data_IF_466483135425
#
_entry.id   IF_466483135425
#
_cell.length_a   1.000
_cell.length_b   1.000
_cell.length_c   1.000
_cell.angle_alpha   90.00
_cell.angle_beta   90.00
_cell.angle_gamma   90.00
#
_symmetry.space_group_name_H-M   'P 1'
#
loop_
_entity.id
_entity.type
_entity.pdbx_description
1 polymer ?
#
# COMPACT_ATOMS: atom_id res chain seq x y z
N UNK A 1 12.69 15.27 0.58
CA UNK A 1 11.71 15.68 0.84
C UNK A 1 11.11 15.57 2.34
N UNK A 2 11.13 16.39 2.99
CA UNK A 2 10.17 16.00 4.36
C UNK A 2 8.73 15.68 4.05
N UNK A 3 8.47 15.02 5.41
CA UNK A 3 6.93 14.53 5.37
C UNK A 3 6.34 15.75 5.19
N UNK A 4 6.40 16.88 5.73
CA UNK A 4 5.36 18.33 5.82
C UNK A 4 5.98 18.81 4.65
N UNK A 5 6.93 19.16 3.89
CA UNK A 5 6.93 19.12 2.30
C UNK A 5 5.95 18.48 1.64
N UNK A 6 5.77 17.17 1.90
CA UNK A 6 4.94 16.28 1.22
C UNK A 6 3.32 16.32 1.34
N UNK A 7 2.95 16.79 2.26
CA UNK A 7 2.13 17.50 3.01
C UNK A 7 1.61 18.57 2.64
N UNK A 8 2.00 19.55 2.34
CA UNK A 8 2.04 21.11 1.42
C UNK A 8 1.45 20.21 -0.21
N UNK A 9 2.50 19.61 -0.72
CA UNK A 9 1.98 19.23 -2.00
C UNK A 9 0.84 18.41 -2.07
N UNK A 10 0.81 17.62 -1.03
CA UNK A 10 -1.07 17.15 -1.04
C UNK A 10 -2.13 17.92 -0.96
N UNK A 11 -2.20 19.39 -0.19
CA UNK A 11 -2.57 20.33 -0.20
C UNK A 11 -3.01 21.08 -1.09
N UNK A 12 -1.72 21.59 -1.93
CA UNK A 12 -1.74 22.39 -3.28
C UNK A 12 -2.14 21.36 -4.17
N UNK A 13 -2.83 20.07 -4.30
CA UNK A 13 -3.17 19.28 -5.33
C UNK A 13 -4.60 18.94 -4.81
N UNK A 14 -5.46 19.62 -3.77
CA UNK A 14 -6.75 19.06 -3.18
C UNK A 14 -6.53 17.75 -2.83
N UNK A 15 -5.63 17.15 -2.53
CA UNK A 15 -6.16 15.48 -2.10
C UNK A 15 -5.57 15.43 -0.95
N UNK A 16 -6.49 14.31 -0.17
CA UNK A 16 -6.64 13.65 0.85
C UNK A 16 -5.09 12.28 1.20
N UNK A 17 -4.65 12.11 1.92
CA UNK A 17 -3.56 11.33 2.61
C UNK A 17 -4.42 9.79 1.85
N UNK A 18 -5.81 9.96 2.25
CA UNK A 18 -6.13 8.51 2.12
C UNK A 18 -6.32 8.02 0.00
N UNK A 19 -6.87 9.08 -0.42
CA UNK A 19 -7.15 9.36 -1.40
C UNK A 19 -5.11 9.20 -2.52
N UNK A 20 -4.64 9.44 -2.14
CA UNK A 20 -3.19 9.63 -2.65
C UNK A 20 -2.81 8.35 -2.64
N UNK A 21 -3.00 7.62 -1.21
CA UNK A 21 -2.61 6.71 -0.74
C UNK A 21 -3.31 5.10 -1.87
N UNK A 22 -4.77 5.88 -2.19
CA UNK A 22 -5.33 4.36 -3.04
C UNK A 22 -5.08 4.57 -4.58
N UNK A 23 -4.51 6.01 -4.77
CA UNK A 23 -4.33 6.47 -6.56
C UNK A 23 -3.14 5.47 -6.73
N UNK A 24 -2.11 5.64 -5.62
CA UNK A 24 -0.62 4.85 -6.19
C UNK A 24 -0.35 3.71 -5.64
N UNK A 25 -1.76 2.82 -4.87
CA UNK A 25 -1.42 1.85 -4.45
C UNK A 25 -0.84 1.41 -3.34
N UNK A 26 -0.53 2.59 -2.45
CA UNK A 26 0.90 2.26 -1.10
C UNK A 26 -0.38 2.66 0.11
N UNK A 27 -0.34 1.23 0.90
CA UNK A 27 -0.95 1.57 1.87
C UNK A 27 -1.06 2.84 2.86
N UNK A 28 -1.95 3.23 3.44
CA UNK A 28 -1.64 4.50 4.37
C UNK A 28 -1.14 4.23 5.57
N UNK A 29 -0.76 3.08 5.97
CA UNK A 29 -0.05 2.88 6.71
C UNK A 29 1.56 2.81 6.53
N UNK A 30 1.89 2.70 5.46
CA UNK A 30 3.15 2.33 5.20
C UNK A 30 3.76 4.37 4.87
N UNK A 31 2.21 5.16 4.34
CA UNK A 31 2.66 6.26 3.99
C UNK A 31 2.99 6.99 5.68
N UNK A 32 2.21 7.02 6.56
CA UNK A 32 2.11 7.40 7.64
C UNK A 32 3.13 7.29 8.34
N UNK A 33 4.25 6.16 8.19
CA UNK A 33 5.62 6.13 9.04
C UNK A 33 6.69 6.60 8.97
N UNK A 34 6.47 7.38 7.51
CA UNK A 34 7.21 8.61 7.43
C UNK A 34 7.32 9.94 8.02
N UNK A 35 6.53 10.00 8.95
CA UNK A 35 5.94 11.20 9.65
C UNK A 35 7.13 10.70 10.98
N UNK A 36 6.80 9.43 11.16
CA UNK A 36 8.34 9.23 12.07
C UNK A 36 9.60 9.45 11.56
N UNK A 37 9.94 9.09 10.15
CA UNK A 37 11.57 8.88 9.90
C UNK A 37 12.09 10.10 9.19
N UNK A 38 11.42 11.08 9.48
CA UNK A 38 11.07 12.84 9.06
C UNK A 38 11.24 12.75 6.94
N UNK A 39 11.63 11.75 6.62
CA UNK A 39 11.40 11.98 4.73
C UNK A 39 11.02 11.09 4.45
N UNK A 40 9.60 11.26 3.37
CA UNK A 40 9.19 10.25 2.31
C UNK A 40 10.57 10.34 1.01
N UNK A 41 10.33 8.87 0.99
CA UNK A 41 10.93 8.07 -0.62
C UNK A 41 10.79 9.06 -1.84
N UNK A 42 11.90 8.85 -2.67
CA UNK A 42 12.55 9.73 -3.51
C UNK A 42 10.70 9.44 -4.62
N UNK A 43 10.43 8.16 -5.07
CA UNK A 43 9.84 7.76 -5.39
C UNK A 43 8.32 8.51 -5.52
N UNK A 44 7.94 8.30 -4.16
CA UNK A 44 6.76 9.31 -3.62
C UNK A 44 7.00 10.86 -3.85
N UNK A 45 8.11 10.85 -3.40
CA UNK A 45 7.92 12.15 -3.30
C UNK A 45 8.23 13.07 -4.76
N UNK A 46 8.45 12.42 -5.74
CA UNK A 46 8.17 12.95 -7.32
C UNK A 46 6.65 12.43 -7.81
N UNK A 47 6.01 11.67 -7.44
CA UNK A 47 4.58 11.73 -7.72
C UNK A 47 3.92 12.50 -7.18
N UNK A 48 3.89 13.11 -6.13
CA UNK A 48 3.51 14.17 -5.39
C UNK A 48 3.49 15.16 -5.80
N UNK A 49 4.62 15.65 -6.50
CA UNK A 49 5.39 16.52 -7.46
C UNK A 49 4.19 16.84 -8.50
N UNK A 50 4.31 15.79 -9.31
CA UNK A 50 3.53 15.80 -10.45
C UNK A 50 1.85 15.99 -10.41
N UNK A 51 1.41 14.98 -9.87
CA UNK A 51 -0.02 15.70 -9.09
C UNK A 51 -0.14 16.57 -8.69
N UNK A 52 0.49 17.15 -7.89
CA UNK A 52 0.36 19.27 -7.66
C UNK A 52 0.67 19.72 -8.75
N UNK A 53 1.60 19.58 -9.63
CA UNK A 53 1.46 20.21 -10.81
C UNK A 53 0.48 19.81 -12.03
N UNK A 54 -0.10 18.75 -11.97
CA UNK A 54 -1.21 18.58 -12.90
C UNK A 54 -2.13 19.25 -12.23
N UNK A 55 -2.76 19.43 -11.41
CA UNK A 55 -3.98 20.19 -10.45
C UNK A 55 -3.73 21.57 -10.86
N UNK A 56 -2.82 21.81 -10.55
CA UNK A 56 -2.31 23.60 -10.59
C UNK A 56 -2.70 23.76 -12.28
N UNK A 57 -2.17 22.76 -13.38
CA UNK A 57 -2.36 22.70 -14.70
C UNK A 57 -3.91 22.90 -15.51
N UNK A 58 -4.81 22.43 -14.25
CA UNK A 58 -6.06 21.91 -14.66
C UNK A 58 -6.56 20.41 -15.31
N UNK A 59 -5.02 19.95 -15.18
CA UNK A 59 -5.19 18.56 -15.84
C UNK A 59 -5.71 17.37 -15.11
N UNK A 60 -6.96 16.48 -15.53
CA UNK A 60 -7.62 15.68 -14.81
C UNK A 60 -6.61 14.24 -15.21
N UNK A 61 -5.39 14.09 -13.70
CA UNK A 61 -4.82 12.91 -13.81
C UNK A 61 -5.27 11.76 -13.18
N UNK A 62 -6.65 11.82 -12.76
CA UNK A 62 -7.16 10.49 -11.53
C UNK A 62 -7.24 9.13 -12.76
N UNK A 63 -8.13 9.81 -14.25
CA UNK A 63 -8.01 9.20 -15.37
C UNK A 63 -7.10 7.92 -16.05
N UNK A 64 -5.60 9.06 -16.35
CA UNK A 64 -4.46 8.68 -16.41
C UNK A 64 -4.15 7.33 -15.84
N UNK A 65 -4.26 7.84 -14.64
CA UNK A 65 -3.64 7.27 -13.78
C UNK A 65 -4.72 5.72 -13.68
N UNK A 66 -6.11 5.92 -13.23
CA UNK A 66 -6.69 4.60 -13.28
C UNK A 66 -6.53 3.54 -14.16
N UNK A 67 -6.49 4.41 -15.46
CA UNK A 67 -6.08 3.29 -16.96
C UNK A 67 -4.80 2.62 -16.39
N UNK A 68 -3.65 2.91 -15.78
CA UNK A 68 -2.72 2.21 -16.06
C UNK A 68 -3.10 0.54 -14.93
N UNK A 69 -4.11 0.76 -14.14
CA UNK A 69 -4.48 -1.04 -13.51
C UNK A 69 -3.59 -0.93 -12.16
N UNK A 70 -2.77 -0.09 -11.86
CA UNK A 70 -2.14 0.14 -10.52
C UNK A 70 -2.82 -1.27 -9.70
N UNK A 71 -1.55 -2.50 -8.98
CA UNK A 71 -2.33 -3.85 -8.04
C UNK A 71 -1.42 -3.05 -6.85
N UNK A 72 -1.92 -3.10 -5.73
CA UNK A 72 -1.46 -2.99 -4.69
C UNK A 72 -0.63 -4.38 -4.28
N UNK A 73 1.09 -4.24 -4.31
CA UNK A 73 1.59 -5.02 -3.67
C UNK A 73 1.40 -5.52 -2.89
N UNK A 74 0.72 -6.84 -2.85
CA UNK A 74 0.68 -8.06 -1.66
C UNK A 74 1.69 -8.87 -1.26
N UNK A 75 2.10 -9.07 -0.45
CA UNK A 75 3.13 -10.26 -0.38
C UNK A 75 2.80 -11.38 -0.13
N UNK A 76 2.88 -11.75 -1.61
CA UNK A 76 3.01 -13.27 -1.89
C UNK A 76 3.95 -13.97 -1.23
N UNK A 77 3.59 -14.36 -0.17
CA UNK A 77 4.73 -15.43 0.71
C UNK A 77 4.41 -15.45 2.04
N UNK A 78 3.68 -16.88 2.56
CA UNK A 78 4.06 -17.23 3.19
C UNK A 78 3.40 -16.87 4.85
N UNK A 79 2.21 -16.24 5.05
CA UNK A 79 1.53 -16.00 6.52
C UNK A 79 0.44 -17.06 6.33
N UNK A 80 1.00 -18.13 7.53
CA UNK A 80 0.44 -19.08 8.44
C UNK A 80 -0.52 -19.93 7.40
N UNK A 81 -0.15 -20.98 6.98
CA UNK A 81 -1.02 -22.15 6.75
C UNK A 81 -1.14 -22.63 8.06
N UNK A 82 -2.50 -22.08 8.54
CA UNK A 82 -3.23 -23.17 9.45
C UNK A 82 -2.91 -24.89 9.82
N UNK A 83 -2.10 -25.03 10.18
CA UNK A 83 -2.03 -26.87 10.91
C UNK A 83 -2.94 -26.81 11.40
N UNK A 84 -3.96 -27.36 10.95
CA UNK A 84 -5.13 -28.24 11.26
C UNK A 84 -5.04 -29.14 11.95
N UNK A 85 -5.36 -28.95 13.06
CA UNK A 85 -4.96 -29.77 14.13
C UNK A 85 -5.25 -31.44 14.21
N UNK A 86 -4.70 -32.12 13.65
CA UNK A 86 -4.91 -33.50 13.63
C UNK A 86 -5.18 -33.72 14.45
N UNK A 87 -6.61 -34.28 15.02
CA UNK A 87 -6.68 -34.95 16.59
C UNK A 87 -6.27 -36.69 16.30
N UNK A 88 -5.24 -36.83 17.29
CA UNK A 88 -5.04 -38.29 17.09
C UNK A 88 -6.47 -38.97 17.40
N UNK A 89 -7.24 -39.96 16.72
CA UNK A 89 -7.97 -40.82 17.63
C UNK A 89 -7.55 -41.80 16.89
N UNK A 90 -6.93 -42.36 18.11
CA UNK A 90 -6.59 -44.48 18.27
C UNK A 90 -7.86 -44.97 17.56
N UNK A 91 -7.64 -46.07 16.74
CA UNK A 91 -8.41 -46.99 16.70
C UNK A 91 -7.29 -48.44 16.51
N UNK A 92 -7.11 -49.17 17.54
CA UNK A 92 -6.56 -50.55 17.09
C UNK A 92 -6.96 -51.33 15.96
N UNK A 93 -6.28 -51.82 15.42
CA UNK A 93 -6.48 -53.17 15.11
C UNK A 93 -5.27 -54.41 14.89
N UNK A 94 -5.18 -54.91 15.92
CA UNK A 94 -4.33 -56.26 15.72
C UNK A 94 -4.80 -57.14 14.14
N UNK A 95 -3.33 -57.20 13.72
CA UNK A 95 -3.60 -58.69 12.87
C UNK A 95 -1.71 -58.94 13.55
N UNK A 96 -2.47 -60.70 13.17
CA UNK A 96 -1.42 -61.48 13.67
C UNK A 96 -0.50 -61.84 12.48
N UNK A 97 1.01 -62.65 12.88
CA UNK A 97 1.04 -63.31 12.19
C UNK A 97 2.19 -64.41 13.18
#
# INVERSE_FOLDING_TARGET
MTFIDFKKLLLDAEITLPKFSKLIKVSEKNLQSYKQKGEVPNAIAVVARCIALMHQEGLDYRKEIDALDLKAKTKKGAGFAKKSKKTLSESDDTAKN
#
